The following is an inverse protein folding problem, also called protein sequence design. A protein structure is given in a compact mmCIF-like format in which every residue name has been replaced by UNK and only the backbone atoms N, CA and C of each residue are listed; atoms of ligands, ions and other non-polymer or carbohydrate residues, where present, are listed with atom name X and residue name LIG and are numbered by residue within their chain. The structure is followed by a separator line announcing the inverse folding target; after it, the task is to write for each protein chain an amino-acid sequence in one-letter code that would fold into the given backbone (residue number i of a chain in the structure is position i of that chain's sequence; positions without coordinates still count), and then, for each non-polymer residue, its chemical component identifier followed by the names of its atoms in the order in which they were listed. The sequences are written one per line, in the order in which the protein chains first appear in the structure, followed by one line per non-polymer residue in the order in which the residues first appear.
data_IF_912715386580
#
_entry.id   IF_912715386580
#
_cell.length_a   1.000
_cell.length_b   1.000
_cell.length_c   1.000
_cell.angle_alpha   90.00
_cell.angle_beta   90.00
_cell.angle_gamma   90.00
#
_symmetry.space_group_name_H-M   'P 1'
#
loop_
_entity.id
_entity.type
_entity.pdbx_description
1 polymer ?
#
# COMPACT_ATOMS: atom_id res chain seq x y z
N UNK A 1 -8.97 9.33 16.58
CA UNK A 1 -10.34 10.09 17.18
C UNK A 1 -11.43 9.60 16.07
N UNK A 2 -12.21 8.29 16.85
CA UNK A 2 -13.06 7.68 16.17
C UNK A 2 -14.87 8.27 16.32
N UNK A 3 -15.41 8.71 15.07
CA UNK A 3 -16.47 9.01 15.06
C UNK A 3 -17.32 8.10 15.67
N UNK A 4 -17.91 8.34 15.91
CA UNK A 4 -18.83 7.81 17.04
C UNK A 4 -20.28 8.20 17.03
N UNK A 5 -21.74 6.89 17.06
CA UNK A 5 -22.70 7.38 17.48
C UNK A 5 -22.85 6.75 18.98
N UNK A 6 -23.73 7.45 19.78
CA UNK A 6 -23.53 6.76 21.16
C UNK A 6 -25.16 7.39 21.57
N UNK A 7 -26.18 5.95 22.16
CA UNK A 7 -27.24 6.07 22.84
C UNK A 7 -27.04 6.05 23.90
N UNK A 8 -27.25 6.77 24.87
CA UNK A 8 -27.31 7.27 26.38
C UNK A 8 -28.20 8.55 27.24
N UNK A 9 -27.54 8.80 28.29
CA UNK A 9 -27.96 9.17 28.83
C UNK A 9 -27.32 10.27 29.26
N UNK A 10 -27.50 11.88 29.26
CA UNK A 10 -26.65 12.79 30.05
C UNK A 10 -26.87 12.87 32.01
N UNK A 11 -26.33 12.68 32.75
CA UNK A 11 -26.19 12.80 34.19
C UNK A 11 -27.03 14.19 34.33
N UNK A 12 -27.67 14.08 35.50
CA UNK A 12 -28.87 15.46 35.89
C UNK A 12 -27.82 16.69 36.01
N UNK A 13 -26.23 16.20 36.59
CA UNK A 13 -25.64 18.08 36.67
C UNK A 13 -25.22 18.47 35.01
N UNK A 14 -25.33 17.19 34.01
CA UNK A 14 -24.74 17.72 32.77
C UNK A 14 -23.27 17.21 32.39
N UNK A 15 -22.46 16.86 33.66
CA UNK A 15 -21.24 17.26 33.51
C UNK A 15 -21.00 15.28 32.73
N UNK A 16 -21.63 15.15 32.82
CA UNK A 16 -21.21 13.26 32.23
C UNK A 16 -22.14 12.83 31.33
N UNK A 17 -22.01 12.19 30.40
CA UNK A 17 -22.87 11.03 29.80
C UNK A 17 -22.89 9.63 29.63
N UNK A 18 -24.26 8.83 30.35
CA UNK A 18 -23.50 7.62 30.14
C UNK A 18 -24.08 6.88 29.46
N UNK A 19 -23.02 6.18 28.44
CA UNK A 19 -23.17 5.87 27.39
C UNK A 19 -24.11 4.00 27.83
N UNK A 20 -25.18 4.10 26.97
CA UNK A 20 -25.97 2.81 27.36
C UNK A 20 -25.45 1.83 26.06
N UNK A 21 -25.20 2.78 24.92
CA UNK A 21 -25.08 1.53 23.66
C UNK A 21 -23.79 2.44 22.88
N UNK A 22 -22.91 2.28 21.86
CA UNK A 22 -22.37 2.49 20.82
C UNK A 22 -22.69 2.01 19.79
N UNK A 23 -23.30 2.85 18.88
CA UNK A 23 -23.19 2.65 17.24
C UNK A 23 -22.11 3.03 16.84
N UNK A 24 -21.17 1.45 16.39
CA UNK A 24 -20.25 1.63 15.69
C UNK A 24 -20.01 1.57 14.08
N UNK A 25 -19.45 3.09 14.05
CA UNK A 25 -19.98 3.71 12.62
C UNK A 25 -21.55 3.96 12.03
N UNK A 26 -21.74 4.81 10.61
CA UNK A 26 -22.75 4.78 10.20
C UNK A 26 -22.74 3.16 8.80
N UNK A 27 -23.83 3.02 8.73
CA UNK A 27 -23.91 1.61 8.00
C UNK A 27 -23.08 2.17 6.63
N UNK A 28 -22.37 1.31 5.57
CA UNK A 28 -21.87 1.85 4.55
C UNK A 28 -23.71 2.30 3.32
N UNK A 29 -23.44 3.16 3.32
CA UNK A 29 -25.01 2.71 1.94
C UNK A 29 -24.39 1.69 1.15
N UNK A 30 -25.67 1.39 0.43
CA UNK A 30 -25.98 -0.08 0.33
C UNK A 30 -25.14 0.22 -1.25
N UNK A 31 -24.29 -1.51 -1.15
CA UNK A 31 -23.51 -1.42 -1.88
C UNK A 31 -24.51 -1.41 -3.16
N UNK A 32 -24.27 -0.81 -4.04
CA UNK A 32 -24.85 -0.89 -5.65
C UNK A 32 -23.64 -2.22 -6.08
N UNK A 33 -24.11 -3.14 -6.11
CA UNK A 33 -23.06 -4.16 -6.55
C UNK A 33 -22.19 -3.60 -8.11
N UNK A 34 -21.04 -3.62 -7.18
CA UNK A 34 -20.32 -3.01 -8.48
C UNK A 34 -19.99 -3.67 -9.82
N UNK A 35 -20.78 -2.98 -10.57
CA UNK A 35 -20.74 -3.42 -12.22
C UNK A 35 -19.98 -3.83 -12.99
N UNK A 36 -18.66 -4.30 -12.55
CA UNK A 36 -17.80 -4.46 -12.82
C UNK A 36 -16.90 -5.06 -12.62
N UNK A 37 -17.36 -6.46 -12.46
CA UNK A 37 -16.25 -8.34 -11.53
C UNK A 37 -15.15 -8.69 -12.47
N UNK A 38 -14.67 -7.49 -13.02
CA UNK A 38 -13.61 -8.22 -14.37
C UNK A 38 -12.40 -9.21 -13.18
N UNK A 39 -11.72 -10.16 -13.82
CA UNK A 39 -10.83 -11.16 -13.27
C UNK A 39 -9.75 -9.99 -12.68
N UNK A 40 -9.42 -10.22 -11.76
CA UNK A 40 -7.55 -9.40 -11.40
C UNK A 40 -7.11 -9.91 -10.89
N UNK A 41 -6.14 -10.56 -11.74
CA UNK A 41 -4.48 -10.59 -11.16
C UNK A 41 -3.56 -9.88 -10.95
N UNK A 42 -3.93 -9.14 -9.32
CA UNK A 42 -2.56 -8.51 -8.98
C UNK A 42 -1.26 -9.06 -7.91
N UNK A 43 -0.26 -8.47 -7.93
CA UNK A 43 1.08 -8.84 -7.70
C UNK A 43 1.19 -7.35 -6.61
N UNK A 44 1.39 -7.22 -5.59
CA UNK A 44 1.74 -6.42 -5.01
C UNK A 44 3.72 -6.66 -4.07
N UNK A 45 4.54 -5.34 -4.81
CA UNK A 45 5.62 -5.60 -3.25
C UNK A 45 5.56 -4.11 -2.88
N UNK A 46 6.03 -4.34 -1.88
CA UNK A 46 6.69 -2.88 -0.93
C UNK A 46 8.15 -3.03 -0.06
N UNK A 47 8.29 -1.92 -0.13
CA UNK A 47 9.76 -1.32 0.38
C UNK A 47 9.76 -1.63 1.90
N UNK A 48 11.28 -1.79 2.20
CA UNK A 48 12.30 -1.36 1.14
C UNK A 48 12.52 -2.17 0.19
N UNK A 49 13.70 -2.51 -0.33
CA UNK A 49 14.19 -3.04 -1.61
C UNK A 49 15.75 -3.68 -1.95
N UNK A 50 16.20 -3.02 -0.65
CA UNK A 50 17.26 -3.40 -0.24
C UNK A 50 17.39 -4.14 1.33
N UNK A 51 18.62 -4.47 2.19
CA UNK A 51 18.44 -4.85 3.27
C UNK A 51 19.36 -3.89 3.96
N UNK A 52 19.16 -3.77 5.19
CA UNK A 52 19.33 -2.39 5.84
C UNK A 52 20.95 -1.90 5.98
N UNK A 53 21.72 -2.87 5.53
CA UNK A 53 23.09 -2.41 5.70
C UNK A 53 23.66 -2.00 4.16
N UNK A 54 23.09 -2.52 3.26
CA UNK A 54 24.07 -2.18 2.40
C UNK A 54 22.52 -1.43 1.07
N UNK A 55 22.94 -1.06 -0.45
CA UNK A 55 22.14 -0.56 -1.31
C UNK A 55 22.28 -1.65 -2.39
N UNK A 56 22.16 -2.68 -2.20
CA UNK A 56 21.92 -3.94 -3.21
C UNK A 56 20.60 -4.00 -3.46
N UNK A 57 20.19 -3.92 -4.61
CA UNK A 57 18.56 -3.79 -5.34
C UNK A 57 18.67 -5.61 -5.75
N UNK A 58 19.63 -6.43 -6.03
CA UNK A 58 19.14 -7.72 -6.46
C UNK A 58 17.94 -8.27 -5.65
N UNK A 59 17.55 -8.00 -4.69
CA UNK A 59 15.85 -8.49 -4.33
C UNK A 59 14.86 -7.92 -5.07
N UNK A 60 14.77 -6.82 -5.33
CA UNK A 60 13.97 -5.70 -6.14
C UNK A 60 14.27 -6.92 -8.11
N UNK A 61 15.48 -7.24 -8.15
CA UNK A 61 15.67 -7.43 -9.43
C UNK A 61 14.98 -8.58 -9.80
N UNK A 62 14.88 -9.40 -8.34
CA UNK A 62 14.86 -10.82 -8.42
C UNK A 62 13.38 -11.04 -8.56
N UNK A 63 13.07 -10.56 -7.84
CA UNK A 63 10.39 -9.98 -7.60
C UNK A 63 10.35 -9.20 -9.27
N UNK A 64 10.90 -8.45 -9.54
CA UNK A 64 10.64 -8.21 -11.00
C UNK A 64 10.57 -9.08 -12.32
N UNK A 65 12.18 -9.89 -12.27
CA UNK A 65 11.85 -11.42 -12.93
C UNK A 65 10.85 -12.31 -12.74
N UNK A 66 10.22 -12.60 -11.36
CA UNK A 66 9.41 -13.35 -11.03
C UNK A 66 7.99 -13.06 -11.54
N UNK A 67 7.60 -11.04 -11.17
CA UNK A 67 6.67 -10.87 -11.93
C UNK A 67 6.36 -10.71 -13.04
N UNK A 68 8.04 -10.54 -14.02
CA UNK A 68 7.65 -11.02 -15.64
C UNK A 68 7.33 -12.51 -16.15
N UNK A 69 7.60 -13.72 -15.14
CA UNK A 69 7.30 -14.87 -15.93
C UNK A 69 6.01 -14.97 -15.28
N UNK A 70 5.20 -14.73 -13.64
CA UNK A 70 3.66 -14.37 -13.48
C UNK A 70 2.85 -14.09 -14.45
N UNK A 71 3.69 -12.85 -15.42
CA UNK A 71 3.04 -12.06 -16.28
C UNK A 71 1.60 -11.78 -15.48
N UNK A 72 1.15 -10.80 -14.20
CA UNK A 72 0.16 -10.43 -13.94
C UNK A 72 -0.71 -9.04 -14.64
N UNK A 73 -2.00 -9.31 -14.27
CA UNK A 73 -2.45 -7.91 -14.33
C UNK A 73 -2.30 -6.52 -14.54
N UNK A 74 -1.98 -6.56 -13.27
CA UNK A 74 -1.43 -5.33 -12.26
C UNK A 74 -0.08 -5.86 -11.37
N UNK A 75 0.87 -4.66 -11.87
CA UNK A 75 2.17 -4.92 -10.28
C UNK A 75 1.91 -3.48 -9.36
N UNK A 76 1.66 -3.75 -8.63
CA UNK A 76 2.02 -2.52 -7.78
C UNK A 76 3.34 -2.37 -6.81
N UNK A 77 4.01 -1.32 -6.84
CA UNK A 77 4.84 -1.03 -6.10
C UNK A 77 4.98 0.61 -5.06
N UNK A 78 4.77 -0.07 -4.01
CA UNK A 78 4.86 0.74 -2.54
C UNK A 78 6.40 1.01 -2.05
N UNK A 79 6.51 2.26 -2.17
CA UNK A 79 7.85 3.00 -1.26
C UNK A 79 8.32 2.33 0.12
N UNK A 80 9.07 2.52 0.42
CA UNK A 80 10.45 3.37 0.15
C UNK A 80 11.14 3.00 -0.63
N UNK A 81 11.41 3.14 -1.90
CA UNK A 81 12.44 2.82 -3.36
C UNK A 81 14.10 3.35 -2.48
N UNK A 82 14.57 4.44 -1.56
CA UNK A 82 15.99 4.51 -1.28
C UNK A 82 14.93 4.67 0.20
N UNK A 83 15.40 4.17 0.86
CA UNK A 83 14.71 3.91 2.27
C UNK A 83 15.78 4.79 3.38
N UNK A 84 15.06 6.04 3.81
CA UNK A 84 16.20 6.96 4.80
C UNK A 84 16.16 6.22 5.55
N UNK A 85 15.51 5.20 6.39
CA UNK A 85 16.31 4.63 7.38
C UNK A 85 16.84 3.37 7.30
N UNK A 86 17.67 3.09 5.84
CA UNK A 86 18.93 2.44 5.61
C UNK A 86 20.18 2.94 6.30
N UNK A 87 20.70 1.79 6.99
CA UNK A 87 22.00 2.36 7.88
C UNK A 87 23.23 3.25 7.26
N UNK A 88 23.02 3.05 5.48
CA UNK A 88 24.54 3.51 4.89
C UNK A 88 23.90 4.91 4.34
N UNK A 89 22.41 5.21 4.24
CA UNK A 89 21.60 6.42 3.57
C UNK A 89 21.57 7.09 5.14
N UNK A 90 21.20 7.05 6.06
CA UNK A 90 21.20 7.29 7.32
C UNK A 90 22.59 7.80 8.10
N UNK A 91 23.94 7.29 7.33
CA UNK A 91 25.34 7.80 7.92
C UNK A 91 25.37 8.83 7.25
N UNK A 92 24.82 9.17 5.95
CA UNK A 92 25.14 9.96 4.80
C UNK A 92 26.16 9.36 3.95
N UNK A 93 26.27 8.01 4.00
CA UNK A 93 27.29 7.28 3.13
C UNK A 93 26.44 6.04 2.13
N UNK A 94 25.80 6.59 1.41
CA UNK A 94 25.46 5.50 0.33
C UNK A 94 25.91 5.37 -1.15
N UNK A 95 27.04 4.15 -0.43
CA UNK A 95 27.61 3.28 -0.89
C UNK A 95 26.77 2.43 -1.68
N UNK A 96 26.96 2.12 -2.99
CA UNK A 96 26.52 1.56 -4.03
C UNK A 96 27.25 0.11 -4.62
N UNK A 97 27.07 -1.03 -4.64
CA UNK A 97 27.69 -2.11 -4.84
C UNK A 97 28.51 -1.84 -6.21
N UNK A 98 29.58 -1.56 -6.48
CA UNK A 98 30.30 -1.67 -7.30
C UNK A 98 31.47 0.02 -7.61
N UNK A 99 30.58 1.21 -6.66
CA UNK A 99 31.03 1.82 -6.61
C UNK A 99 32.63 2.76 -5.63
N UNK A 100 33.20 2.93 -5.57
CA UNK A 100 34.17 3.11 -4.74
C UNK A 100 33.93 4.43 -3.81
N UNK A 101 33.28 5.43 -4.41
CA UNK A 101 32.82 6.61 -3.25
C UNK A 101 31.53 6.85 -3.07
N UNK A 102 31.20 7.40 -2.04
CA UNK A 102 29.70 7.79 -1.53
C UNK A 102 28.80 8.25 -2.88
N UNK A 103 27.94 8.03 -3.66
CA UNK A 103 27.11 8.79 -4.01
C UNK A 103 25.65 9.92 -3.36
N UNK A 104 25.78 10.84 -4.19
CA UNK A 104 24.09 11.34 -3.68
C UNK A 104 23.41 10.60 -3.60
N UNK A 105 22.19 11.67 -3.15
CA UNK A 105 20.57 10.76 -2.75
C UNK A 105 20.06 10.39 -4.60
N UNK A 106 20.62 11.56 -5.41
CA UNK A 106 20.23 11.71 -6.72
C UNK A 106 20.73 11.25 -7.56
N UNK A 107 22.06 10.59 -7.24
CA UNK A 107 22.66 10.01 -8.19
C UNK A 107 21.91 8.95 -7.45
N UNK A 108 22.15 7.88 -6.42
CA UNK A 108 21.39 6.52 -6.25
C UNK A 108 19.83 6.50 -7.16
N UNK A 109 18.86 7.84 -6.86
CA UNK A 109 18.11 7.73 -7.94
C UNK A 109 18.21 7.25 -9.51
N UNK A 110 19.14 8.49 -10.29
CA UNK A 110 18.64 8.83 -11.57
C UNK A 110 20.15 7.47 -12.17
N UNK A 111 21.05 7.12 -11.18
CA UNK A 111 22.13 6.40 -12.11
C UNK A 111 22.04 5.08 -11.90
N UNK A 112 21.56 4.44 -10.92
CA UNK A 112 21.49 3.56 -9.87
C UNK A 112 19.95 2.47 -10.06
N UNK A 113 19.28 3.45 -9.42
CA UNK A 113 17.22 2.72 -8.95
C UNK A 113 17.06 2.80 -9.72
N UNK A 114 16.37 3.73 -10.31
CA UNK A 114 15.54 4.22 -11.57
C UNK A 114 15.84 3.55 -13.20
N UNK A 115 17.23 3.56 -13.57
CA UNK A 115 17.84 2.66 -14.63
C UNK A 115 17.45 1.27 -14.48
N UNK A 116 17.63 0.63 -13.21
CA UNK A 116 17.14 -0.73 -12.65
C UNK A 116 15.91 -1.60 -12.94
N UNK A 117 15.51 -0.40 -11.86
CA UNK A 117 13.55 -0.35 -12.13
C UNK A 117 13.43 -0.36 -13.49
N UNK A 118 13.73 0.88 -14.30
CA UNK A 118 13.15 0.48 -15.75
C UNK A 118 13.75 -0.67 -16.71
N UNK A 119 14.74 -0.86 -16.53
CA UNK A 119 15.24 -2.59 -17.03
C UNK A 119 14.38 -3.72 -16.67
N UNK A 120 14.06 -3.70 -14.93
CA UNK A 120 13.01 -4.39 -14.89
C UNK A 120 11.47 -4.24 -15.18
N UNK A 121 10.99 -3.08 -15.57
CA UNK A 121 9.74 -3.37 -15.99
C UNK A 121 9.61 -3.41 -17.37
N UNK A 122 10.81 -3.41 -18.34
CA UNK A 122 10.58 -3.43 -19.84
C UNK A 122 10.01 -4.81 -20.39
N UNK A 123 10.16 -6.15 -20.03
CA UNK A 123 9.34 -7.11 -19.90
C UNK A 123 8.03 -7.36 -19.67
N UNK A 124 7.74 -6.73 -18.61
CA UNK A 124 6.55 -6.71 -18.63
C UNK A 124 5.41 -6.06 -18.81
N UNK A 125 5.86 -4.93 -20.09
CA UNK A 125 5.52 -3.97 -20.67
C UNK A 125 5.15 -4.84 -21.94
N UNK A 126 5.90 -5.71 -22.09
CA UNK A 126 6.15 -6.20 -23.80
C UNK A 126 5.10 -7.37 -23.77
N UNK A 127 4.69 -8.01 -22.66
CA UNK A 127 3.42 -9.03 -22.36
C UNK A 127 2.27 -8.56 -23.13
N UNK A 128 1.41 -9.77 -23.69
CA UNK A 128 0.32 -9.37 -24.43
C UNK A 128 -1.37 -9.74 -23.81
N UNK A 129 -1.67 -9.16 -23.06
CA UNK A 129 -1.81 -7.54 -22.57
C UNK A 129 -0.81 -7.62 -21.74
N UNK A 130 -0.10 -5.71 -22.08
CA UNK A 130 1.28 -5.37 -20.80
C UNK A 130 -0.17 -5.28 -19.76
N UNK A 131 1.49 -5.91 -18.56
CA UNK A 131 0.77 -5.41 -17.29
C UNK A 131 1.27 -4.28 -17.06
N UNK A 132 -0.32 -3.76 -16.07
CA UNK A 132 -0.46 -2.39 -15.71
C UNK A 132 0.77 -2.24 -14.35
N UNK A 133 1.46 -1.13 -14.32
CA UNK A 133 2.13 -1.13 -13.17
C UNK A 133 1.83 0.64 -12.77
N UNK A 134 1.90 0.64 -11.17
CA UNK A 134 1.25 1.56 -10.18
C UNK A 134 2.23 1.45 -9.33
N UNK A 135 2.77 2.81 -9.09
CA UNK A 135 4.12 3.46 -8.39
C UNK A 135 3.47 4.23 -7.11
N UNK A 136 3.56 3.98 -6.26
CA UNK A 136 2.96 4.67 -5.29
C UNK A 136 4.43 5.09 -4.22
N UNK A 137 4.67 6.74 -4.02
CA UNK A 137 5.65 7.04 -3.17
C UNK A 137 5.58 7.03 -1.64
N UNK A 138 6.64 6.94 -0.64
CA UNK A 138 6.30 6.30 0.68
C UNK A 138 6.63 8.01 1.68
N UNK A 139 6.52 8.04 2.87
CA UNK A 139 7.01 9.31 3.67
C UNK A 139 8.47 8.66 4.33
N UNK A 140 9.06 7.68 3.35
CA UNK A 140 10.27 7.27 3.95
C UNK A 140 11.53 6.72 2.75
N UNK A 141 11.02 7.70 1.90
CA UNK A 141 12.02 8.47 1.05
C UNK A 141 12.73 9.11 1.17
N UNK A 142 13.88 9.06 1.09
CA UNK A 142 15.15 9.86 1.18
C UNK A 142 15.10 11.15 0.87
N UNK A 143 15.00 11.08 0.01
CA UNK A 143 14.44 12.68 -0.94
C UNK A 143 12.97 13.72 -0.82
N UNK A 144 11.83 12.10 -0.07
CA UNK A 144 10.76 13.02 -0.30
C UNK A 144 10.56 13.80 1.16
N UNK A 145 9.94 14.88 1.35
CA UNK A 145 9.96 16.41 2.06
C UNK A 145 8.31 16.27 2.15
N UNK A 146 7.57 15.69 1.38
CA UNK A 146 6.07 15.79 1.31
C UNK A 146 5.10 15.61 2.51
N UNK A 147 4.00 16.29 3.03
CA UNK A 147 3.50 15.11 4.13
C UNK A 147 2.55 14.54 3.25
N UNK A 148 1.90 13.69 4.26
CA UNK A 148 0.61 13.36 3.57
C UNK A 148 -0.52 14.17 3.60
N UNK A 149 -1.56 13.93 2.28
CA UNK A 149 -1.11 12.84 1.66
C UNK A 149 -0.24 13.20 0.30
N UNK A 150 0.86 12.70 -0.01
CA UNK A 150 1.87 12.96 -0.95
C UNK A 150 1.22 12.63 -2.35
N UNK A 151 2.45 13.68 -3.17
CA UNK A 151 2.06 14.02 -4.42
C UNK A 151 2.57 12.48 -5.02
N UNK A 152 2.81 12.33 -6.45
CA UNK A 152 3.36 10.93 -7.57
C UNK A 152 4.87 11.19 -7.18
N UNK A 153 5.73 10.35 -7.55
CA UNK A 153 7.16 10.00 -7.57
C UNK A 153 7.50 11.39 -7.73
N UNK A 154 7.42 11.22 -9.17
CA UNK A 154 7.95 12.51 -10.18
C UNK A 154 8.13 13.69 -9.80
N UNK A 155 7.15 14.23 -9.17
CA UNK A 155 7.18 15.45 -8.37
C UNK A 155 7.67 15.36 -6.36
N UNK A 156 7.52 13.93 -6.29
CA UNK A 156 7.79 13.74 -4.74
C UNK A 156 9.31 13.86 -4.29
N UNK A 157 10.40 13.11 -5.37
CA UNK A 157 11.65 13.60 -5.25
C UNK A 157 12.26 15.05 -5.47
N UNK A 158 11.28 15.70 -5.98
CA UNK A 158 12.55 16.87 -6.14
C UNK A 158 12.07 17.29 -7.83
N UNK A 159 12.91 18.26 -7.99
CA UNK A 159 13.23 18.93 -9.49
C UNK A 159 14.25 18.50 -10.04
N UNK A 160 15.46 18.22 -8.97
CA UNK A 160 16.83 17.59 -9.69
C UNK A 160 16.58 16.35 -10.38
N UNK A 161 15.51 14.98 -10.26
CA UNK A 161 15.51 13.99 -10.52
C UNK A 161 14.03 14.43 -11.72
N UNK A 162 13.26 15.25 -11.56
CA UNK A 162 12.34 15.73 -12.73
C UNK A 162 12.52 16.24 -14.06
N UNK A 163 14.11 16.73 -13.27
CA UNK A 163 15.38 16.61 -14.65
C UNK A 163 15.84 16.22 -15.66
N UNK A 164 16.37 14.74 -15.38
CA UNK A 164 17.21 13.79 -15.26
C UNK A 164 16.44 13.29 -16.93
N UNK A 165 15.50 13.22 -17.39
CA UNK A 165 14.71 12.47 -18.28
C UNK A 165 14.61 11.14 -18.06
N UNK A 166 14.17 10.64 -16.70
CA UNK A 166 14.20 9.56 -16.59
C UNK A 166 12.34 8.94 -16.54
N UNK A 167 11.67 10.14 -15.95
CA UNK A 167 10.22 9.86 -16.04
C UNK A 167 9.93 9.93 -17.52
N UNK A 168 10.10 10.25 -18.86
CA UNK A 168 10.11 10.10 -19.83
C UNK A 168 10.05 8.79 -20.00
N UNK A 169 10.83 8.32 -19.53
CA UNK A 169 11.02 6.78 -19.93
C UNK A 169 9.90 5.93 -19.61
N UNK A 170 9.91 5.98 -17.88
CA UNK A 170 8.19 5.41 -17.18
C UNK A 170 7.12 6.09 -18.09
N UNK A 171 7.09 7.29 -18.57
CA UNK A 171 5.59 7.14 -19.39
C UNK A 171 5.42 6.97 -20.84
N UNK A 172 6.28 7.10 -21.69
CA UNK A 172 6.40 6.63 -22.68
C UNK A 172 5.76 4.53 -22.44
N UNK A 173 6.27 4.33 -21.54
CA UNK A 173 6.43 2.58 -20.96
C UNK A 173 5.18 2.18 -20.75
N UNK A 174 3.92 3.62 -20.20
CA UNK A 174 2.69 3.47 -19.49
C UNK A 174 2.69 3.09 -17.93
N UNK A 175 3.91 3.31 -17.09
CA UNK A 175 3.93 3.38 -16.04
C UNK A 175 3.32 4.79 -15.18
N UNK A 176 2.19 4.00 -14.16
CA UNK A 176 1.17 5.08 -13.51
C UNK A 176 2.07 5.60 -12.17
N UNK A 177 2.26 6.91 -11.89
CA UNK A 177 3.03 6.78 -10.94
C UNK A 177 1.58 7.45 -10.19
N UNK A 178 1.47 7.32 -9.21
CA UNK A 178 0.40 7.68 -8.01
C UNK A 178 0.49 8.30 -7.01
N UNK A 179 -0.37 9.22 -6.31
CA UNK A 179 -0.49 10.07 -5.10
C UNK A 179 -0.27 8.96 -3.87
N UNK A 180 0.38 9.43 -2.72
CA UNK A 180 -0.13 8.62 -1.53
C UNK A 180 -1.23 9.53 -0.42
N UNK A 181 -2.22 8.59 -0.05
CA UNK A 181 -2.87 7.49 -0.55
C UNK A 181 -3.05 7.44 -2.29
N UNK A 182 -3.57 6.59 -2.37
CA UNK A 182 -3.86 6.31 -3.90
C UNK A 182 -5.44 5.38 -4.13
N UNK A 183 -6.45 6.42 -4.59
CA UNK A 183 -7.65 5.19 -5.21
C UNK A 183 -7.78 5.48 -6.40
N UNK A 184 -7.38 3.67 -7.19
CA UNK A 184 -8.24 3.39 -8.62
C UNK A 184 -8.89 2.49 -9.04
N UNK A 185 -9.28 2.10 -9.96
CA UNK A 185 -10.33 1.69 -10.40
C UNK A 185 -9.78 0.88 -11.73
N UNK A 186 -9.81 -0.64 -11.62
CA UNK A 186 -8.85 -1.43 -12.37
C UNK A 186 -9.93 -2.73 -12.51
N UNK A 187 -10.30 -2.46 -13.97
CA UNK A 187 -11.22 -4.06 -14.35
C UNK A 187 -12.48 -3.50 -13.76
N UNK A 188 -13.02 -2.76 -13.28
CA UNK A 188 -14.49 -2.49 -12.77
C UNK A 188 -13.88 -2.48 -10.84
N UNK A 189 -12.90 -3.17 -10.47
CA UNK A 189 -12.57 -3.47 -8.82
C UNK A 189 -11.74 -1.90 -8.64
N UNK A 190 -12.26 -1.51 -7.31
CA UNK A 190 -11.85 -0.21 -6.66
C UNK A 190 -10.79 -0.59 -5.75
N UNK A 191 -9.87 -0.22 -5.97
CA UNK A 191 -8.56 -0.49 -5.25
C UNK A 191 -8.12 1.23 -4.22
N UNK A 192 -7.71 0.85 -3.15
CA UNK A 192 -6.72 1.80 -2.55
C UNK A 192 -5.62 1.36 -1.96
N UNK A 193 -4.96 2.14 -2.18
CA UNK A 193 -3.17 1.99 -1.83
C UNK A 193 -2.48 3.13 -1.04
N UNK A 194 -1.66 2.72 -0.07
CA UNK A 194 -0.76 3.69 0.73
C UNK A 194 0.37 2.49 0.87
N UNK A 195 1.27 3.23 0.83
CA UNK A 195 2.79 2.60 1.45
C UNK A 195 2.90 3.17 2.72
N UNK A 196 1.86 3.58 3.69
CA UNK A 196 1.89 4.37 5.00
C UNK A 196 1.40 2.68 6.07
N UNK A 197 1.92 2.56 7.55
CA UNK A 197 1.06 1.49 8.33
C UNK A 197 0.08 2.15 8.58
N UNK A 198 -1.53 1.83 7.63
CA UNK A 198 -2.88 2.29 8.72
C UNK A 198 -3.17 1.28 9.98
N UNK A 199 -2.58 -0.07 10.15
CA UNK A 199 -3.13 -0.72 10.89
C UNK A 199 -2.15 -0.32 12.18
N UNK A 200 -1.41 -0.12 12.64
CA UNK A 200 -0.78 -0.57 13.58
C UNK A 200 -1.06 0.93 14.89
N UNK A 201 -1.04 2.15 14.25
CA UNK A 201 -1.82 2.67 15.30
C UNK A 201 -3.12 2.17 15.55
N UNK A 202 -3.93 2.14 14.75
CA UNK A 202 -4.91 1.61 15.06
C UNK A 202 -5.42 0.56 16.53
N UNK A 203 -4.41 -0.28 16.30
CA UNK A 203 -4.72 -1.73 17.05
C UNK A 203 -4.14 -1.28 18.59
N UNK A 204 -2.78 0.08 18.75
CA UNK A 204 -2.44 0.76 19.78
C UNK A 204 -3.32 1.43 20.77
N UNK A 205 -4.50 1.84 19.66
CA UNK A 205 -5.63 2.90 20.67
C UNK A 205 -6.53 2.05 20.99
N UNK A 206 -6.80 0.88 20.20
CA UNK A 206 -8.12 0.06 20.59
C UNK A 206 -8.13 -0.31 21.67
N UNK A 207 -9.20 0.03 22.33
CA UNK A 207 -9.12 -0.13 23.89
C UNK A 207 -10.79 -1.35 23.90
N UNK A 208 -11.68 -1.33 22.75
CA UNK A 208 -12.62 -2.52 22.74
C UNK A 208 -11.82 -4.05 22.89
N UNK A 209 -12.38 -4.65 23.84
CA UNK A 209 -11.90 -6.12 23.78
C UNK A 209 -12.82 -6.69 22.99
N UNK A 210 -13.21 -7.36 21.48
CA UNK A 210 -13.74 -7.74 20.61
C UNK A 210 -13.67 -9.15 21.06
N UNK A 211 -15.28 -10.33 20.88
CA UNK A 211 -15.28 -11.49 21.40
C UNK A 211 -14.65 -11.91 20.32
N UNK A 212 -14.23 -11.64 18.62
CA UNK A 212 -13.03 -12.05 17.49
C UNK A 212 -11.96 -11.47 18.01
N UNK A 213 -10.91 -11.75 16.67
CA UNK A 213 -9.98 -11.49 16.38
C UNK A 213 -10.03 -9.77 16.40
N UNK A 214 -8.79 -9.38 17.42
CA UNK A 214 -8.43 -7.58 17.62
C UNK A 214 -8.20 -6.65 16.39
N UNK A 215 -7.65 -7.60 15.33
CA UNK A 215 -7.00 -7.28 13.64
C UNK A 215 -8.27 -7.11 12.84
N UNK A 216 -9.05 -8.52 13.18
CA UNK A 216 -10.30 -8.25 12.27
C UNK A 216 -11.16 -6.73 12.20
N UNK A 217 -11.18 -6.83 13.91
CA UNK A 217 -12.03 -5.23 14.04
C UNK A 217 -11.65 -4.01 13.63
N UNK A 218 -10.19 -3.54 14.16
CA UNK A 218 -9.12 -2.55 13.78
C UNK A 218 -9.30 -2.60 12.11
N UNK A 219 -9.37 -3.67 11.91
CA UNK A 219 -9.63 -3.43 10.07
C UNK A 219 -10.63 -3.25 9.61
N UNK A 220 -12.09 -3.40 10.06
CA UNK A 220 -13.17 -3.22 9.94
C UNK A 220 -13.26 -1.79 10.19
N UNK A 221 -12.92 -1.02 11.50
CA UNK A 221 -12.49 -0.06 11.86
C UNK A 221 -11.89 1.24 10.76
N UNK A 222 -11.47 0.69 10.20
CA UNK A 222 -10.76 1.73 9.22
C UNK A 222 -11.93 1.48 7.94
N UNK A 223 -12.89 0.67 7.46
CA UNK A 223 -13.30 0.55 6.26
C UNK A 223 -14.93 1.41 7.54
N UNK A 224 -15.11 1.40 8.23
CA UNK A 224 -16.90 2.08 8.85
C UNK A 224 -16.23 3.65 9.05
N UNK A 225 -14.71 3.61 9.60
CA UNK A 225 -14.63 5.83 9.63
C UNK A 225 -14.20 5.81 8.34
N UNK A 226 -14.45 4.88 7.02
CA UNK A 226 -13.96 5.79 5.75
C UNK A 226 -13.18 6.03 5.68
N UNK A 227 -12.01 5.80 6.02
CA UNK A 227 -10.38 6.39 5.90
C UNK A 227 -9.39 5.21 6.29
N UNK A 228 -8.26 4.96 5.76
CA UNK A 228 -7.16 4.13 6.36
C UNK A 228 -6.06 4.94 7.10
N UNK A 229 -6.26 6.43 7.96
CA UNK A 229 -5.96 7.37 8.90
C UNK A 229 -6.81 7.25 9.54
N UNK A 230 -7.82 6.60 10.62
CA UNK A 230 -8.71 7.56 11.54
C UNK A 230 -7.75 7.75 12.75
N UNK A 231 -6.62 7.50 13.31
CA UNK A 231 -6.04 7.92 14.37
C UNK A 231 -5.91 9.23 14.32
N UNK A 232 -6.23 9.89 15.75
CA UNK A 232 -6.23 11.56 16.25
C UNK A 232 -5.91 11.22 17.80
N UNK A 233 -4.44 12.25 17.52
CA UNK A 233 -3.47 12.98 16.90
C UNK A 233 -3.12 11.95 15.65
N UNK A 234 -2.80 12.36 14.54
CA UNK A 234 -2.40 11.50 13.17
C UNK A 234 -1.14 10.82 13.46
N UNK A 235 -1.06 9.71 12.99
CA UNK A 235 0.10 9.30 12.89
C UNK A 235 0.08 7.83 11.19
N UNK A 236 1.41 8.48 10.73
CA UNK A 236 3.15 9.68 11.18
C UNK A 236 2.30 10.86 11.28
N UNK A 237 3.14 11.65 11.88
CA UNK A 237 2.72 12.97 12.28
C UNK A 237 2.86 14.23 10.97
N UNK A 238 3.78 13.41 9.98
CA UNK A 238 3.85 13.85 8.35
C UNK A 238 2.31 13.90 7.65
N UNK A 239 0.87 13.49 8.57
CA UNK A 239 -0.27 13.83 7.97
C UNK A 239 -0.74 14.73 8.42
N UNK A 240 -1.04 15.46 6.80
CA UNK A 240 -1.69 17.29 7.12
C UNK A 240 -3.05 17.14 7.34
N UNK A 241 -3.56 17.65 8.31
CA UNK A 241 -5.07 17.64 8.91
C UNK A 241 -5.56 18.71 8.02
N UNK A 242 -4.70 19.27 7.27
CA UNK A 242 -5.20 20.61 6.14
C UNK A 242 -5.63 20.30 4.83
N UNK A 243 -5.56 18.54 4.78
CA UNK A 243 -5.95 18.18 3.51
C UNK A 243 -6.32 16.43 3.96
N UNK A 244 -6.87 16.37 5.45
CA UNK A 244 -7.61 15.06 5.62
C UNK A 244 -8.27 14.56 4.81
N UNK A 245 -9.50 15.57 3.87
CA UNK A 245 -10.41 15.02 3.05
C UNK A 245 -9.54 14.24 1.80
N UNK A 246 -8.34 14.28 1.52
CA UNK A 246 -7.44 13.40 0.67
C UNK A 246 -7.17 11.74 0.81
N UNK A 247 -7.58 11.63 2.04
CA UNK A 247 -7.03 10.67 3.12
C UNK A 247 -8.65 9.61 3.29
N UNK A 248 -9.71 10.51 2.94
CA UNK A 248 -10.82 9.54 2.89
C UNK A 248 -11.10 9.01 1.50
N UNK A 249 -11.86 7.38 1.82
CA UNK A 249 -12.07 6.78 0.81
C UNK A 249 -13.17 7.55 -0.07
N UNK A 250 -13.02 7.68 -1.87
CA UNK A 250 -13.83 8.22 -2.68
C UNK A 250 -15.21 7.99 -2.08
N UNK A 251 -16.17 9.11 -2.51
CA UNK A 251 -17.48 8.79 -2.37
C UNK A 251 -18.12 8.58 -0.83
N UNK A 252 -17.15 8.55 -0.01
CA UNK A 252 -17.02 8.00 1.30
C UNK A 252 -18.13 6.01 1.28
N UNK A 253 -17.41 5.16 0.44
CA UNK A 253 -17.65 4.17 -0.05
C UNK A 253 -16.34 3.04 0.41
N UNK A 254 -16.63 1.76 0.86
CA UNK A 254 -15.44 1.12 1.17
C UNK A 254 -14.50 0.56 -0.57
N UNK A 255 -13.60 0.64 -0.28
CA UNK A 255 -13.00 0.03 -2.02
C UNK A 255 -13.23 -1.63 -1.75
N UNK A 256 -12.99 -2.69 -3.16
CA UNK A 256 -13.36 -3.48 -3.08
C UNK A 256 -12.09 -4.34 -2.66
N UNK A 257 -10.64 -3.81 -2.88
CA UNK A 257 -9.57 -3.78 -2.18
C UNK A 257 -8.73 -2.70 -1.57
N UNK A 258 -8.16 -3.23 -0.46
CA UNK A 258 -7.07 -1.91 0.37
C UNK A 258 -5.99 -2.99 0.35
N UNK A 259 -4.67 -2.17 -0.01
CA UNK A 259 -3.36 -2.35 0.32
C UNK A 259 -2.63 -1.64 0.90
N UNK A 260 -1.85 -1.98 1.96
CA UNK A 260 -0.92 -0.99 3.04
C UNK A 260 0.25 -2.04 3.69
N UNK A 261 0.95 -2.15 3.76
CA UNK A 261 2.00 -2.57 4.79
C UNK A 261 1.89 -2.36 6.25
N UNK A 262 1.88 -3.28 7.22
CA UNK A 262 2.04 -2.86 8.38
C UNK A 262 2.90 -3.66 9.37
N UNK A 263 3.65 -2.89 10.11
CA UNK A 263 5.36 -3.00 10.84
C UNK A 263 4.47 -4.67 11.88
N UNK A 264 3.72 -3.96 12.55
CA UNK A 264 2.63 -5.04 13.88
C UNK A 264 1.77 -5.91 13.35
N UNK A 265 1.90 -6.26 11.89
CA UNK A 265 0.95 -7.35 11.51
C UNK A 265 1.51 -8.23 10.49
N UNK A 266 1.75 -9.28 10.79
CA UNK A 266 2.32 -10.72 9.52
C UNK A 266 1.81 -9.86 8.00
N UNK A 267 2.76 -10.37 7.19
CA UNK A 267 1.87 -10.08 6.02
C UNK A 267 0.99 -11.26 5.66
N UNK A 268 -0.14 -10.48 5.41
CA UNK A 268 -1.46 -11.54 5.34
C UNK A 268 -2.38 -10.71 4.39
N UNK A 269 -3.36 -11.36 3.66
CA UNK A 269 -4.63 -11.38 3.13
C UNK A 269 -6.05 -11.69 3.71
N UNK A 270 -6.76 -11.04 4.32
CA UNK A 270 -8.26 -11.29 4.40
C UNK A 270 -9.08 -10.51 4.01
N UNK A 271 -10.29 -10.96 4.21
CA UNK A 271 -11.39 -10.28 4.29
C UNK A 271 -12.32 -9.83 4.95
N UNK A 272 -12.79 -8.71 4.91
CA UNK A 272 -13.38 -7.88 5.90
C UNK A 272 -14.72 -7.20 5.49
N UNK A 273 -15.42 -7.19 5.96
CA UNK A 273 -17.22 -6.64 5.21
C UNK A 273 -17.09 -6.08 3.78
N UNK A 274 -16.60 -7.29 3.38
CA UNK A 274 -16.65 -7.39 1.70
C UNK A 274 -15.66 -6.37 1.36
N UNK A 275 -14.82 -6.18 1.78
CA UNK A 275 -13.07 -5.87 1.19
C UNK A 275 -12.70 -6.50 1.31
N UNK A 276 -11.22 -6.81 0.61
CA UNK A 276 -10.25 -7.39 0.52
C UNK A 276 -8.89 -6.36 0.92
N UNK A 277 -8.48 -6.84 2.18
CA UNK A 277 -7.50 -6.33 2.79
C UNK A 277 -6.01 -7.04 2.42
N UNK A 278 -5.09 -6.21 2.23
CA UNK A 278 -3.71 -6.79 2.00
C UNK A 278 -2.28 -6.09 2.91
N UNK A 279 -2.08 -6.74 3.23
CA UNK A 279 -0.05 -6.71 4.49
C UNK A 279 0.33 -7.31 2.92
N UNK A 280 1.24 -6.74 2.38
CA UNK A 280 2.69 -7.73 1.67
C UNK A 280 3.42 -8.05 2.09
N UNK A 281 3.79 -6.99 3.37
CA UNK A 281 4.57 -7.29 3.87
C UNK A 281 6.08 -6.34 2.72
N UNK A 282 7.05 -6.25 3.39
CA UNK A 282 8.12 -5.87 3.03
C UNK A 282 9.11 -6.57 1.42
N UNK A 283 9.96 -6.55 0.67
CA UNK A 283 10.68 -7.17 -0.14
C UNK A 283 11.82 -7.53 0.90
N UNK A 284 12.19 -6.21 1.43
CA UNK A 284 13.20 -6.69 2.28
C UNK A 284 13.09 -6.59 3.79
N UNK A 285 13.45 -7.24 4.94
CA UNK A 285 13.17 -6.99 6.04
C UNK A 285 14.67 -6.81 6.67
N UNK A 286 14.52 -6.05 7.91
CA UNK A 286 16.09 -5.64 8.54
C UNK A 286 17.62 -6.54 8.30
N UNK A 287 17.32 -7.94 8.17
CA UNK A 287 18.35 -8.86 8.53
C UNK A 287 17.70 -10.26 7.08
N UNK A 288 16.72 -10.21 6.54
CA UNK A 288 16.40 -11.24 5.76
C UNK A 288 15.09 -10.47 4.94
N UNK A 289 15.46 -11.58 3.54
CA UNK A 289 14.46 -11.01 2.15
C UNK A 289 13.24 -11.41 2.89
N UNK A 290 11.87 -10.78 3.04
CA UNK A 290 10.63 -10.50 3.04
C UNK A 290 9.85 -11.28 2.35
N UNK A 291 8.65 -11.13 1.83
CA UNK A 291 7.62 -11.05 1.09
C UNK A 291 6.80 -10.58 0.34
N UNK A 292 6.14 -10.53 -0.80
CA UNK A 292 5.06 -9.94 -1.65
C UNK A 292 3.41 -10.54 -1.61
N UNK A 293 2.57 -10.17 -1.89
CA UNK A 293 1.87 -10.42 -2.24
C UNK A 293 1.41 -10.65 -3.90
N UNK A 294 0.40 -11.82 -4.31
CA UNK A 294 -0.75 -11.74 -5.32
C UNK A 294 -1.81 -12.17 -4.63
N UNK A 295 -2.67 -11.33 -5.46
CA UNK A 295 -4.16 -11.20 -5.22
C UNK A 295 -4.73 -11.96 -6.72
N UNK A 296 -5.76 -12.96 -6.36
CA UNK A 296 -6.42 -13.52 -7.79
C UNK A 296 -7.91 -13.26 -7.43
N UNK A 297 -8.46 -12.64 -8.24
CA UNK A 297 -9.80 -12.51 -7.88
C UNK A 297 -10.29 -12.64 -9.44
N UNK A 298 -11.80 -13.22 -8.87
CA UNK A 298 -12.85 -13.74 -10.27
C UNK A 298 -14.22 -13.10 -10.17
N UNK A 299 -14.41 -13.00 -11.34
CA UNK A 299 -15.87 -12.63 -11.59
C UNK A 299 -16.67 -13.97 -10.59
N UNK A 300 -17.85 -12.84 -10.18
CA UNK A 300 -19.30 -13.56 -9.67
C UNK A 300 -20.05 -14.38 -10.76
N UNK A 301 -20.07 -13.53 -11.81
CA UNK A 301 -20.59 -14.30 -12.74
C UNK A 301 -19.84 -15.25 -13.40
N UNK A 302 -18.35 -15.64 -13.42
CA UNK A 302 -17.74 -17.04 -13.33
C UNK A 302 -18.05 -18.05 -12.70
N UNK A 303 -18.87 -17.71 -11.63
CA UNK A 303 -18.29 -19.23 -10.16
C UNK A 303 -20.06 -19.22 -9.39
N UNK A 304 -21.13 -18.48 -9.92
CA UNK A 304 -22.61 -18.77 -10.37
C UNK A 304 -23.46 -17.87 -10.57
N UNK A 305 -22.72 -16.62 -9.99
CA UNK A 305 -23.91 -15.20 -10.28
C UNK A 305 -23.61 -14.63 -9.22
N UNK A 306 -24.44 -13.38 -9.03
CA UNK A 306 -24.17 -12.36 -8.02
C UNK A 306 -24.21 -12.26 -6.99
N UNK A 307 -24.54 -13.81 -6.51
CA UNK A 307 -24.76 -14.75 -5.09
C UNK A 307 -23.36 -15.01 -4.33
N UNK A 308 -22.33 -15.14 -5.55
CA UNK A 308 -21.02 -15.62 -4.87
C UNK A 308 -20.32 -14.55 -3.65
N UNK A 309 -20.10 -14.90 -2.76
CA UNK A 309 -19.19 -14.01 -1.37
C UNK A 309 -17.69 -13.53 -2.45
N UNK A 310 -17.56 -12.60 -1.90
CA UNK A 310 -15.92 -11.97 -2.17
C UNK A 310 -15.67 -13.23 -1.91
N UNK A 311 -15.28 -13.54 -0.46
CA UNK A 311 -14.35 -14.38 -0.08
C UNK A 311 -14.17 -15.62 -0.55
N UNK A 312 -15.16 -16.34 -1.23
CA UNK A 312 -15.35 -16.99 -2.42
C UNK A 312 -14.74 -17.28 -3.72
N UNK A 313 -14.45 -16.11 -4.29
CA UNK A 313 -13.58 -15.97 -5.36
C UNK A 313 -12.57 -15.49 -5.22
N UNK A 314 -12.43 -15.31 -4.18
CA UNK A 314 -10.73 -14.48 -3.76
C UNK A 314 -10.05 -15.32 -3.25
N UNK A 315 -8.47 -15.37 -3.81
CA UNK A 315 -7.51 -16.21 -3.33
C UNK A 315 -6.06 -14.81 -3.08
N UNK A 316 -5.44 -14.67 -2.05
CA UNK A 316 -4.63 -13.86 -1.65
C UNK A 316 -3.77 -15.02 -1.08
N UNK A 317 -2.27 -14.75 -1.94
CA UNK A 317 -1.33 -15.73 -1.64
C UNK A 317 0.03 -14.17 -1.27
N UNK A 318 0.31 -14.95 0.31
CA UNK A 318 1.88 -13.76 0.96
C UNK A 318 2.71 -14.88 0.37
N UNK A 319 3.46 -15.07 -0.52
CA UNK A 319 5.15 -15.48 -0.96
C UNK A 319 6.28 -14.74 -0.26
N UNK A 320 7.14 -15.68 0.13
CA UNK A 320 8.44 -15.63 0.28
C UNK A 320 9.39 -15.38 -0.59
N UNK A 321 9.96 -14.02 -1.02
CA UNK A 321 10.85 -13.73 -1.59
C UNK A 321 12.80 -14.80 -1.40
N UNK A 322 12.61 -15.82 -2.22
CA UNK A 322 13.61 -16.58 -2.27
C UNK A 322 14.41 -16.68 -3.12
N UNK A 323 15.39 -16.43 -3.49
CA UNK A 323 16.84 -16.32 -4.69
C UNK A 323 16.66 -17.72 -5.16
N UNK A 324 16.06 -18.81 -4.48
CA UNK A 324 16.63 -20.20 -5.34
C UNK A 324 15.21 -20.90 -5.55
N UNK A 325 14.37 -20.12 -5.23
CA UNK A 325 12.78 -20.69 -5.63
C UNK A 325 12.13 -19.64 -7.29
N UNK A 326 12.90 -19.10 -7.48
CA UNK A 326 12.02 -17.69 -7.90
C UNK A 326 13.52 -17.11 -9.79
N UNK A 327 14.94 -18.34 -9.42
CA UNK A 327 15.46 -18.14 -10.43
C UNK A 327 15.15 -19.42 -11.48
#
# INVERSE_FOLDING_TARGET
GQIVGVVGRSGMSGTSFHARELLSGLPPPPVISPAGDGTLHMMVLSGPYCLRDGLDYTPLEQALKHAAKEQPQVLVLLGPFVDAGNQKVAAGEPVIPGEKEPCTFEEVYTQHFLPMLGRGLQPLRRSNPPTEVLIVPSLEEVLCFHPMPQPPLDVALGPEIASSGVWEQFDKMGVRLLPNPAHVKVNGVRISLTSSDALSPVLRELVLRPEGKKIDEALRLLLRQRTLFPVVPREPAQVSEARAAALDFPDGEAPDVCVFPSVSGTATGSVVDDTVIINPGSICRPAALGTFAELLLMPADALGGPGVALHERTRVDIQKLDFQKLG
#
